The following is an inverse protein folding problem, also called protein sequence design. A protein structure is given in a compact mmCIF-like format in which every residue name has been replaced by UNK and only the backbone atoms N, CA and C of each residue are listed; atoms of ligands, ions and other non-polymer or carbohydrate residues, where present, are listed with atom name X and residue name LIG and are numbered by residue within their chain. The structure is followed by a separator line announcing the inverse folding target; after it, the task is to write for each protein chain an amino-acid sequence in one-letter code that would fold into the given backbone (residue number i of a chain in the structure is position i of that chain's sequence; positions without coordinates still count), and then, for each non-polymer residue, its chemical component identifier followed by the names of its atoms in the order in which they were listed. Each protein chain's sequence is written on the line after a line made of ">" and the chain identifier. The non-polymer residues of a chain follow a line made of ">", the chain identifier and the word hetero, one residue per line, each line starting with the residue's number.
data_IF_789297946283
#
_entry.id   IF_789297946283
#
_cell.length_a   1.000
_cell.length_b   1.000
_cell.length_c   1.000
_cell.angle_alpha   90.00
_cell.angle_beta   90.00
_cell.angle_gamma   90.00
#
_symmetry.space_group_name_H-M   'P 1'
#
loop_
_entity.id
_entity.type
_entity.pdbx_description
1 polymer ?
#
# COMPACT_ATOMS: atom_id res chain seq x y z
N UNK A 1 24.37 2.54 -18.04
CA UNK A 1 24.70 3.44 -16.24
C UNK A 1 23.65 2.65 -15.38
N UNK A 2 24.65 1.85 -14.10
CA UNK A 2 23.98 1.13 -13.10
C UNK A 2 22.75 2.09 -12.43
N UNK A 3 21.63 1.06 -12.37
CA UNK A 3 20.64 1.48 -11.79
C UNK A 3 20.61 2.34 -10.44
N UNK A 4 20.41 3.27 -10.28
CA UNK A 4 20.25 4.26 -8.82
C UNK A 4 20.05 2.99 -7.45
N UNK A 5 20.10 3.18 -6.59
CA UNK A 5 19.96 2.29 -5.47
C UNK A 5 18.84 3.13 -4.64
N UNK A 6 17.67 2.77 -3.80
CA UNK A 6 16.66 3.32 -2.90
C UNK A 6 17.29 4.21 -1.93
N UNK A 7 18.65 3.71 -1.04
CA UNK A 7 19.16 4.66 -0.33
C UNK A 7 19.78 5.55 -0.85
N UNK A 8 20.78 5.53 -2.33
CA UNK A 8 21.23 6.69 -2.89
C UNK A 8 20.00 7.24 -3.51
N UNK A 9 18.88 6.99 -4.03
CA UNK A 9 18.31 8.30 -4.15
C UNK A 9 17.41 8.59 -3.21
N UNK A 10 17.47 8.21 -1.65
CA UNK A 10 16.63 9.01 -0.41
C UNK A 10 17.61 9.59 -0.39
N UNK A 11 19.07 9.56 -0.35
CA UNK A 11 20.16 10.35 0.00
C UNK A 11 20.12 11.04 -0.72
N UNK A 12 20.23 11.05 -2.44
CA UNK A 12 19.99 12.48 -3.06
C UNK A 12 18.80 13.24 -2.71
N UNK A 13 17.60 12.77 -2.53
CA UNK A 13 16.49 13.72 -2.12
C UNK A 13 16.42 14.47 -1.03
N UNK A 14 17.07 14.39 -0.02
CA UNK A 14 17.89 14.31 1.06
C UNK A 14 18.79 15.63 1.31
N UNK A 15 19.19 15.67 -0.08
CA UNK A 15 19.99 16.79 -0.28
C UNK A 15 19.58 18.42 -0.84
N UNK A 16 18.48 17.84 -1.37
CA UNK A 16 18.03 18.85 -2.46
C UNK A 16 17.66 20.62 -0.97
N UNK A 17 17.59 21.45 -1.87
CA UNK A 17 17.00 22.61 -0.77
C UNK A 17 16.09 22.03 -0.44
N UNK A 18 15.79 22.17 0.74
CA UNK A 18 14.05 22.54 1.06
C UNK A 18 13.56 21.03 1.26
N UNK A 19 13.97 19.72 1.11
CA UNK A 19 13.98 18.32 1.22
C UNK A 19 13.00 18.17 2.00
N UNK A 20 11.67 17.26 1.41
CA UNK A 20 10.87 16.76 2.08
C UNK A 20 11.53 15.13 2.52
N UNK A 21 12.60 14.65 2.37
CA UNK A 21 12.62 13.47 3.09
C UNK A 21 14.35 13.32 4.13
N UNK A 22 13.88 14.24 5.22
CA UNK A 22 14.81 14.85 6.29
C UNK A 22 15.40 12.97 6.52
N UNK A 23 16.65 12.92 7.26
CA UNK A 23 16.96 11.90 8.05
C UNK A 23 16.18 10.60 8.55
N UNK A 24 15.34 11.36 9.40
CA UNK A 24 14.93 10.25 10.05
C UNK A 24 13.46 9.49 8.88
N UNK A 25 12.71 10.28 8.17
CA UNK A 25 11.90 9.51 6.95
C UNK A 25 12.55 8.85 6.59
N UNK A 26 14.11 9.00 6.10
CA UNK A 26 14.69 8.70 4.69
C UNK A 26 14.85 6.82 5.72
N UNK A 27 15.50 6.93 6.83
CA UNK A 27 15.82 5.56 7.78
C UNK A 27 14.83 4.72 8.13
N UNK A 28 13.50 5.29 8.35
CA UNK A 28 11.85 4.69 8.41
C UNK A 28 11.92 4.13 6.95
N UNK A 29 11.92 4.65 5.54
CA UNK A 29 11.33 4.38 4.14
C UNK A 29 12.41 3.12 4.37
N UNK A 30 13.48 3.14 4.45
CA UNK A 30 14.86 1.99 4.07
C UNK A 30 14.18 0.68 5.37
N UNK A 31 13.63 1.20 6.63
CA UNK A 31 13.16 0.35 7.75
C UNK A 31 12.33 -1.07 7.20
N UNK A 32 11.01 -0.15 6.61
CA UNK A 32 9.94 -0.62 5.56
C UNK A 32 10.65 -1.17 4.66
N UNK A 33 11.44 -0.53 3.60
CA UNK A 33 11.82 -1.57 2.49
C UNK A 33 12.48 -2.50 2.83
N UNK A 34 13.19 -2.70 3.99
CA UNK A 34 14.32 -4.08 4.68
C UNK A 34 13.04 -4.97 4.41
N UNK A 35 11.79 -4.82 5.63
CA UNK A 35 10.55 -5.90 6.13
C UNK A 35 10.26 -6.49 4.74
N UNK A 36 9.88 -5.40 3.68
CA UNK A 36 9.49 -5.90 2.48
C UNK A 36 10.41 -6.75 1.77
N UNK A 37 11.55 -6.85 1.85
CA UNK A 37 12.47 -7.66 1.75
C UNK A 37 11.80 -9.06 2.05
N UNK A 38 12.23 -9.35 3.81
CA UNK A 38 11.59 -10.32 4.30
C UNK A 38 10.35 -10.84 4.05
N UNK A 39 9.31 -10.07 4.04
CA UNK A 39 8.35 -10.90 3.45
C UNK A 39 8.44 -11.16 2.06
N UNK A 40 8.75 -10.34 0.94
CA UNK A 40 8.91 -11.37 -0.19
C UNK A 40 9.94 -12.47 -0.20
N UNK A 41 10.65 -12.59 0.85
CA UNK A 41 11.42 -13.94 0.68
C UNK A 41 10.24 -15.06 1.53
N UNK A 42 9.70 -14.67 2.18
CA UNK A 42 8.81 -15.58 2.90
C UNK A 42 8.10 -15.75 1.72
N UNK A 43 7.22 -14.82 1.15
CA UNK A 43 5.80 -15.35 0.36
C UNK A 43 6.69 -16.08 -0.83
N UNK A 44 7.92 -16.25 -1.36
CA UNK A 44 8.53 -16.86 -2.05
C UNK A 44 9.02 -18.71 -2.03
N UNK A 45 8.66 -18.60 -0.47
CA UNK A 45 8.79 -20.24 -0.35
C UNK A 45 7.54 -20.75 -0.32
N UNK A 46 6.57 -20.12 -0.27
CA UNK A 46 4.82 -20.59 -0.43
C UNK A 46 4.63 -21.81 0.40
N UNK A 47 4.23 -23.12 -0.08
CA UNK A 47 3.96 -24.06 1.36
C UNK A 47 5.40 -24.73 1.39
N UNK A 48 6.29 -24.31 1.21
CA UNK A 48 7.63 -24.68 1.46
C UNK A 48 8.03 -24.06 2.76
N UNK A 49 7.67 -22.64 3.43
CA UNK A 49 7.71 -22.12 4.57
C UNK A 49 6.97 -21.80 5.56
N UNK A 50 5.43 -23.10 5.17
CA UNK A 50 4.76 -23.00 5.79
C UNK A 50 3.29 -21.45 6.03
N UNK A 51 3.80 -20.61 4.75
CA UNK A 51 2.60 -18.98 5.10
C UNK A 51 1.68 -19.43 4.63
N UNK A 52 1.36 -20.49 3.87
CA UNK A 52 -0.08 -20.87 2.97
C UNK A 52 -0.97 -21.46 4.26
N UNK A 53 -2.48 -20.67 3.67
CA UNK A 53 -3.41 -21.21 4.19
C UNK A 53 -3.87 -20.56 5.29
N UNK A 54 -5.01 -20.29 6.28
CA UNK A 54 -5.64 -19.83 6.93
C UNK A 54 -5.61 -20.13 8.79
N UNK A 55 -5.38 -19.20 9.40
CA UNK A 55 -5.46 -19.61 10.95
C UNK A 55 -6.62 -19.83 11.81
N UNK A 56 -7.62 -19.70 10.74
CA UNK A 56 -9.20 -20.35 11.35
C UNK A 56 -9.50 -19.10 12.28
N UNK A 57 -8.88 -18.05 12.11
CA UNK A 57 -9.17 -16.74 12.67
C UNK A 57 -9.85 -15.48 12.06
N UNK A 58 -10.34 -15.41 12.57
CA UNK A 58 -10.99 -13.37 11.86
C UNK A 58 -10.25 -12.26 12.36
N UNK A 59 -9.68 -11.53 11.27
CA UNK A 59 -9.35 -10.36 11.95
C UNK A 59 -10.38 -9.55 12.35
N UNK A 60 -10.40 -8.22 12.78
CA UNK A 60 -11.09 -6.98 13.68
C UNK A 60 -11.87 -6.58 12.68
N UNK A 61 -11.64 -6.84 11.52
CA UNK A 61 -13.14 -6.75 10.32
C UNK A 61 -13.83 -7.43 9.73
N UNK A 62 -13.88 -9.11 10.62
CA UNK A 62 -14.16 -10.26 10.19
C UNK A 62 -14.19 -10.56 8.73
N UNK A 63 -12.70 -10.25 8.44
CA UNK A 63 -12.09 -11.59 7.42
C UNK A 63 -11.47 -12.68 7.78
N UNK A 64 -11.31 -13.38 7.27
CA UNK A 64 -10.47 -14.57 7.50
C UNK A 64 -8.93 -14.40 7.53
N UNK A 65 -8.51 -14.82 8.48
CA UNK A 65 -6.91 -14.62 8.41
C UNK A 65 -5.77 -15.34 8.08
N UNK A 66 -5.48 -14.43 7.15
CA UNK A 66 -4.22 -16.31 6.66
C UNK A 66 -2.97 -15.68 7.67
N UNK A 67 -2.35 -17.14 7.39
CA UNK A 67 -0.66 -17.18 8.69
C UNK A 67 0.13 -16.23 8.20
N UNK A 68 -0.02 -15.96 6.63
CA UNK A 68 1.25 -14.74 6.15
C UNK A 68 0.68 -13.34 6.53
N UNK A 69 -0.56 -12.79 6.60
CA UNK A 69 -1.03 -11.59 7.58
C UNK A 69 -0.28 -11.23 8.55
N UNK A 70 -0.13 -12.45 9.79
CA UNK A 70 0.13 -12.05 10.82
C UNK A 70 1.63 -12.28 10.46
N UNK A 71 2.45 -13.16 9.72
CA UNK A 71 4.24 -13.08 9.78
C UNK A 71 4.14 -11.92 8.88
N UNK A 72 3.52 -11.18 7.97
CA UNK A 72 3.77 -9.91 7.90
C UNK A 72 3.99 -8.79 8.11
N UNK A 73 2.71 -8.86 9.05
CA UNK A 73 2.69 -7.77 10.47
C UNK A 73 3.71 -8.24 11.16
N UNK A 74 3.73 -8.72 12.01
CA UNK A 74 4.94 -9.36 12.97
C UNK A 74 6.03 -8.46 12.59
N UNK A 75 6.59 -9.16 11.04
CA UNK A 75 7.99 -8.70 10.39
C UNK A 75 7.89 -7.38 10.51
N UNK A 76 6.96 -6.61 10.17
CA UNK A 76 6.78 -5.15 10.10
C UNK A 76 6.98 -4.28 11.20
N UNK A 77 6.26 -4.87 12.36
CA UNK A 77 6.44 -4.71 14.19
C UNK A 77 7.82 -4.81 14.26
N UNK A 78 8.84 -5.80 14.57
CA UNK A 78 9.66 -6.17 14.61
C UNK A 78 11.16 -5.14 13.98
N UNK A 79 10.42 -4.88 12.77
CA UNK A 79 11.59 -4.37 12.58
C UNK A 79 11.77 -2.54 12.40
N UNK A 80 10.13 -2.13 12.84
CA UNK A 80 10.73 -0.65 12.68
C UNK A 80 10.23 -0.54 14.16
N UNK A 81 9.64 -1.16 15.44
CA UNK A 81 9.81 -0.85 17.13
C UNK A 81 10.94 0.08 17.64
N UNK A 82 12.36 -0.30 17.15
CA UNK A 82 13.43 -0.14 17.96
C UNK A 82 14.21 0.66 17.42
N UNK A 83 13.69 1.43 16.17
CA UNK A 83 14.56 1.86 15.28
C UNK A 83 14.65 3.26 15.65
N UNK A 84 13.44 4.19 16.54
CA UNK A 84 13.85 5.44 17.19
C UNK A 84 12.88 6.47 16.29
N UNK A 85 12.71 5.97 14.91
CA UNK A 85 11.84 6.92 14.24
C UNK A 85 10.42 6.92 14.36
N UNK A 86 9.55 5.91 15.18
CA UNK A 86 8.23 6.18 15.19
C UNK A 86 8.05 6.71 16.75
N UNK A 87 6.64 7.23 16.98
CA UNK A 87 5.68 7.40 17.80
C UNK A 87 4.75 6.73 18.54
N UNK A 88 4.35 5.67 16.70
CA UNK A 88 3.59 4.78 17.17
C UNK A 88 3.62 4.31 15.70
N UNK A 89 2.93 2.86 15.07
CA UNK A 89 2.15 2.41 13.89
C UNK A 89 0.69 2.04 13.98
N UNK A 90 0.09 1.85 13.48
CA UNK A 90 -1.16 1.10 12.98
C UNK A 90 -1.05 0.37 11.61
N UNK A 91 -1.78 -1.16 12.21
CA UNK A 91 -1.86 -2.10 11.23
C UNK A 91 -3.35 -2.55 10.84
N UNK A 92 -3.72 -2.81 9.23
CA UNK A 92 -5.19 -3.49 9.73
C UNK A 92 -5.25 -4.42 10.05
N UNK A 93 -4.68 -5.45 10.47
CA UNK A 93 -4.47 -6.78 11.28
C UNK A 93 -4.00 -6.69 12.97
N UNK A 94 -4.13 -5.33 13.08
CA UNK A 94 -4.42 -4.65 14.65
C UNK A 94 -5.78 -4.61 15.37
N UNK A 95 -6.33 -4.62 15.99
CA UNK A 95 -7.14 -3.92 17.49
C UNK A 95 -7.17 -2.54 17.38
N UNK A 96 -6.24 -2.39 18.21
CA UNK A 96 -5.49 -0.87 18.43
C UNK A 96 -3.96 -0.81 18.32
N UNK A 97 -3.50 0.74 17.91
CA UNK A 97 -2.14 1.03 17.43
C UNK A 97 -1.15 0.24 18.38
N UNK A 98 -0.37 -0.05 17.98
CA UNK A 98 1.44 -0.40 18.44
C UNK A 98 2.19 0.79 19.14
N UNK A 99 2.17 1.03 19.96
CA UNK A 99 3.24 1.80 20.67
C UNK A 99 4.41 1.27 20.76
N UNK A 100 5.37 2.44 20.83
CA UNK A 100 6.80 2.17 20.93
C UNK A 100 7.12 1.52 22.10
N UNK A 101 7.46 0.07 22.49
CA UNK A 101 7.40 0.31 23.72
C UNK A 101 8.57 1.17 24.60
N UNK A 102 8.69 1.24 25.88
CA UNK A 102 9.32 2.38 26.40
C UNK A 102 10.81 2.07 26.78
N UNK A 103 11.57 0.83 26.24
CA UNK A 103 13.04 0.15 26.33
C UNK A 103 13.57 1.07 24.92
N UNK A 104 12.88 1.56 24.39
CA UNK A 104 12.92 1.89 22.66
C UNK A 104 12.81 3.49 22.44
N UNK A 105 13.54 4.26 22.07
CA UNK A 105 13.45 5.48 21.76
C UNK A 105 12.36 5.79 20.85
N UNK A 106 11.57 6.88 21.04
CA UNK A 106 10.16 7.69 20.22
C UNK A 106 10.66 8.27 19.17
N UNK A 107 10.27 8.64 18.31
CA UNK A 107 10.56 9.41 16.87
C UNK A 107 9.14 10.42 16.35
N UNK A 108 9.00 11.01 15.43
CA UNK A 108 8.29 11.86 15.04
C UNK A 108 7.12 11.35 14.30
N UNK A 109 7.24 9.97 13.81
CA UNK A 109 6.74 9.35 12.72
C UNK A 109 5.61 8.76 13.17
N UNK A 110 4.40 8.67 12.56
CA UNK A 110 3.46 7.82 12.63
C UNK A 110 3.23 6.71 11.31
N UNK A 111 3.23 5.12 11.70
CA UNK A 111 3.68 4.36 10.15
C UNK A 111 2.28 3.51 10.62
N UNK A 112 1.41 3.95 9.13
CA UNK A 112 0.36 3.02 8.55
C UNK A 112 0.63 2.03 7.50
N UNK A 113 0.02 0.93 7.99
CA UNK A 113 0.42 0.19 6.85
C UNK A 113 -0.97 -1.25 6.94
N UNK A 114 -0.80 -1.68 5.40
CA UNK A 114 -1.81 -3.00 5.15
C UNK A 114 -0.61 -4.37 5.34
N UNK A 115 -0.39 -4.91 6.12
CA UNK A 115 0.64 -5.82 5.55
C UNK A 115 0.56 -7.13 4.50
N UNK A 116 -0.18 -7.11 4.00
CA UNK A 116 -0.61 -7.88 3.17
C UNK A 116 -2.22 -7.58 2.29
N UNK A 117 -2.02 -6.45 1.33
CA UNK A 117 -3.01 -6.49 0.35
C UNK A 117 -3.24 -7.70 -0.57
N UNK A 118 -5.09 -8.20 -0.67
CA UNK A 118 -5.16 -9.16 -1.55
C UNK A 118 -4.49 -10.86 -0.67
N UNK A 119 -4.76 -11.07 0.14
CA UNK A 119 -4.25 -12.05 1.10
C UNK A 119 -5.03 -13.54 0.80
N UNK A 120 -6.21 -13.33 0.08
CA UNK A 120 -7.16 -14.56 -0.32
C UNK A 120 -5.98 -14.69 -1.71
N UNK A 121 -5.47 -14.07 -2.81
CA UNK A 121 -4.84 -14.76 -3.47
C UNK A 121 -3.53 -15.22 -3.46
N UNK A 122 -3.25 -15.20 -2.13
CA UNK A 122 -1.53 -16.36 -2.05
C UNK A 122 -1.80 -17.41 -2.37
N UNK A 123 -3.14 -17.91 -1.68
CA UNK A 123 -3.28 -20.08 -1.88
C UNK A 123 -3.33 -20.15 -3.26
N UNK A 124 -3.48 -19.28 -3.98
CA UNK A 124 -3.44 -19.49 -5.90
C UNK A 124 -2.86 -19.09 -6.48
N UNK A 125 -1.39 -18.62 -5.60
CA UNK A 125 -0.36 -18.04 -6.25
C UNK A 125 -0.41 -16.69 -7.19
N UNK A 126 -1.47 -15.84 -6.70
CA UNK A 126 -1.66 -14.54 -7.30
C UNK A 126 -0.74 -13.24 -6.92
N UNK A 127 -0.70 -12.42 -7.07
CA UNK A 127 0.34 -11.15 -6.75
C UNK A 127 -0.39 -10.70 -5.65
N UNK A 128 0.24 -10.06 -4.64
CA UNK A 128 -0.34 -9.51 -3.12
C UNK A 128 0.75 -8.77 -2.88
N UNK A 129 0.44 -7.89 -2.30
CA UNK A 129 1.68 -6.78 -2.07
C UNK A 129 1.24 -5.87 -0.29
N UNK A 130 2.14 -5.30 -0.14
CA UNK A 130 2.28 -4.32 1.40
C UNK A 130 1.68 -2.68 0.76
N UNK A 131 1.24 -2.46 1.45
CA UNK A 131 0.64 -0.86 1.51
C UNK A 131 1.31 -0.69 3.02
N UNK A 132 1.82 0.83 2.37
CA UNK A 132 1.88 1.64 3.88
C UNK A 132 1.67 3.05 3.45
N UNK A 133 2.07 4.17 4.32
CA UNK A 133 1.97 5.35 4.71
C UNK A 133 2.58 5.72 5.77
N UNK A 134 2.94 7.27 5.51
CA UNK A 134 3.89 7.88 6.68
C UNK A 134 3.13 9.10 7.02
N UNK A 135 3.15 9.12 8.28
CA UNK A 135 2.84 10.73 8.94
C UNK A 135 3.39 11.44 9.70
N UNK A 136 3.71 12.96 10.16
CA UNK A 136 4.21 13.22 11.41
C UNK A 136 2.83 13.06 12.44
N UNK A 137 3.54 12.93 13.41
CA UNK A 137 3.30 12.74 14.30
C UNK A 137 2.72 14.26 14.69
N UNK A 138 1.86 14.38 15.64
CA UNK A 138 0.80 15.71 15.84
C UNK A 138 1.77 16.60 16.98
N UNK A 139 2.02 17.29 16.96
CA UNK A 139 2.87 18.68 17.81
C UNK A 139 2.54 17.95 19.31
N UNK A 140 3.68 18.21 19.98
CA UNK A 140 3.34 17.56 21.52
C UNK A 140 2.93 16.22 21.72
N UNK A 141 3.44 15.17 20.91
CA UNK A 141 2.89 14.08 21.09
C UNK A 141 4.19 13.08 21.23
N UNK A 142 5.36 14.07 21.64
CA UNK A 142 6.82 13.69 22.40
C UNK A 142 6.56 13.54 23.98
N UNK A 143 5.84 14.18 24.04
CA UNK A 143 5.57 14.61 25.84
C UNK A 143 4.28 13.63 25.98
N UNK A 144 3.39 13.37 25.71
CA UNK A 144 2.30 12.13 26.23
C UNK A 144 2.66 10.75 24.80
N UNK A 145 1.91 9.78 25.50
CA UNK A 145 1.03 8.61 24.74
C UNK A 145 0.56 9.04 23.43
N UNK A 146 1.02 8.28 22.08
CA UNK A 146 -0.35 8.69 20.99
C UNK A 146 -1.16 7.78 21.22
N UNK A 147 -2.35 8.31 21.09
CA UNK A 147 -3.90 7.72 20.72
C UNK A 147 -3.81 6.91 19.47
N UNK A 148 -4.94 7.01 18.96
CA UNK A 148 -6.01 6.85 18.00
C UNK A 148 -6.15 7.88 17.07
N UNK A 149 -6.78 8.52 17.32
CA UNK A 149 -7.00 10.17 17.26
C UNK A 149 -5.86 10.59 16.49
N UNK A 150 -4.62 10.31 16.95
CA UNK A 150 -3.34 10.97 16.59
C UNK A 150 -3.46 10.36 15.13
N UNK A 151 -3.56 9.32 14.57
CA UNK A 151 -3.61 9.29 12.83
C UNK A 151 -5.03 9.27 12.04
N UNK A 152 -5.82 10.02 12.82
CA UNK A 152 -6.84 10.45 11.59
C UNK A 152 -6.84 11.91 11.36
N UNK A 153 -5.67 11.55 10.62
CA UNK A 153 -5.43 12.87 9.73
C UNK A 153 -5.63 12.78 8.29
N UNK A 154 -5.80 13.79 7.44
CA UNK A 154 -6.26 13.86 6.44
C UNK A 154 -5.44 12.87 5.34
N UNK A 155 -5.65 12.76 4.39
CA UNK A 155 -4.53 12.41 3.46
C UNK A 155 -3.73 12.74 2.74
N UNK A 156 -3.94 13.93 2.83
CA UNK A 156 -2.69 15.33 1.82
C UNK A 156 -1.68 15.44 3.05
N UNK A 157 -1.71 14.96 3.96
CA UNK A 157 -1.34 15.11 5.14
C UNK A 157 0.05 14.08 5.34
N UNK A 158 0.11 13.02 4.50
CA UNK A 158 0.84 12.11 4.20
C UNK A 158 2.39 12.45 3.91
N UNK A 159 3.61 12.48 4.08
CA UNK A 159 4.60 12.30 4.12
C UNK A 159 5.76 11.79 3.38
N UNK A 160 4.96 10.97 3.05
CA UNK A 160 5.40 9.66 2.04
C UNK A 160 4.24 8.54 2.52
N UNK A 161 4.15 7.86 1.42
CA UNK A 161 3.45 6.71 0.53
C UNK A 161 3.94 5.63 -0.02
N UNK A 162 3.92 4.31 0.00
CA UNK A 162 4.28 3.07 -1.27
C UNK A 162 3.14 1.89 -0.95
N UNK A 163 3.99 1.29 -1.97
CA UNK A 163 3.59 -0.40 -1.62
C UNK A 163 4.75 -0.96 -2.29
N UNK A 164 4.77 -1.66 -1.76
CA UNK A 164 5.66 -3.29 -2.07
C UNK A 164 4.28 -4.48 -3.08
N UNK A 165 4.95 -4.71 -3.85
CA UNK A 165 4.16 -5.76 -4.83
C UNK A 165 4.48 -6.95 -5.01
N UNK A 166 4.30 -8.19 -4.94
CA UNK A 166 5.09 -9.56 -4.43
C UNK A 166 4.43 -10.32 -5.45
N UNK A 167 5.00 -10.41 -6.92
CA UNK A 167 4.49 -11.25 -8.06
C UNK A 167 5.48 -11.34 -8.78
N UNK A 168 5.66 -11.65 -10.34
CA UNK A 168 6.74 -11.91 -11.06
C UNK A 168 8.09 -11.75 -11.00
N UNK A 169 8.02 -10.40 -10.69
CA UNK A 169 8.63 -9.21 -10.14
C UNK A 169 8.66 -8.87 -8.50
N UNK A 170 9.84 -8.59 -7.56
CA UNK A 170 9.25 -7.86 -6.49
C UNK A 170 9.76 -6.21 -6.78
N UNK A 171 8.41 -5.35 -6.61
CA UNK A 171 8.83 -4.37 -6.62
C UNK A 171 7.95 -3.01 -5.53
N UNK A 172 9.17 -2.30 -5.12
CA UNK A 172 8.92 -1.14 -4.46
C UNK A 172 8.24 0.49 -5.06
N UNK A 173 6.83 0.68 -5.19
CA UNK A 173 6.73 1.62 -5.57
C UNK A 173 6.12 2.89 -4.61
N UNK A 174 7.01 4.23 -4.56
CA UNK A 174 7.28 5.26 -3.50
C UNK A 174 7.40 6.51 -3.51
N UNK A 175 6.44 7.84 -2.81
CA UNK A 175 6.51 9.10 -3.13
C UNK A 175 7.26 9.33 -2.04
N UNK A 176 7.71 10.05 -1.80
CA UNK A 176 7.87 11.37 -0.78
C UNK A 176 7.20 12.76 -0.72
N UNK A 177 6.56 13.17 -1.95
CA UNK A 177 5.44 14.25 -2.38
C UNK A 177 6.62 14.74 -3.44
N UNK A 178 7.68 13.81 -4.16
CA UNK A 178 7.98 14.61 -5.56
C UNK A 178 7.80 14.09 -6.50
N UNK A 179 6.98 13.21 -7.24
CA UNK A 179 6.98 12.31 -7.47
C UNK A 179 6.97 10.95 -7.48
N UNK A 180 6.60 9.77 -7.86
CA UNK A 180 6.12 8.56 -7.99
C UNK A 180 7.65 7.49 -8.86
N UNK A 181 8.49 6.93 -8.03
CA UNK A 181 9.24 6.27 -8.41
C UNK A 181 9.12 4.79 -7.95
N UNK A 182 9.34 3.98 -9.49
CA UNK A 182 9.59 2.62 -8.99
C UNK A 182 10.98 2.02 -8.85
N UNK A 183 10.84 0.83 -7.77
CA UNK A 183 12.35 -0.12 -7.50
C UNK A 183 12.16 -1.50 -7.33
N UNK A 184 12.86 -2.04 -8.64
CA UNK A 184 12.88 -3.70 -8.74
C UNK A 184 14.03 -4.11 -7.14
N UNK A 185 13.37 -5.25 -6.58
CA UNK A 185 14.34 -5.81 -5.90
C UNK A 185 15.10 -6.97 -6.67
N UNK A 186 16.31 -6.46 -6.70
CA UNK A 186 18.07 -7.26 -7.11
C UNK A 186 18.08 -8.30 -6.06
N UNK A 187 17.43 -9.29 -5.68
CA UNK A 187 17.62 -10.74 -5.06
C UNK A 187 18.90 -11.02 -5.04
N UNK A 188 20.16 -11.28 -6.37
CA UNK A 188 21.75 -11.38 -5.90
C UNK A 188 21.92 -10.52 -5.14
N UNK A 189 22.08 -9.05 -4.64
CA UNK A 189 22.41 -8.91 -4.03
C UNK A 189 21.92 -7.61 -2.85
N UNK A 190 20.24 -8.29 -3.18
CA UNK A 190 19.50 -7.55 -1.84
C UNK A 190 19.67 -6.13 -1.86
N UNK A 191 19.28 -5.59 -2.92
CA UNK A 191 19.56 -4.03 -3.08
C UNK A 191 17.77 -3.84 -3.91
N UNK A 192 17.07 -2.82 -4.00
CA UNK A 192 16.05 -2.03 -4.60
C UNK A 192 16.67 -1.31 -5.72
N UNK A 193 16.50 -1.34 -6.67
CA UNK A 193 17.07 -0.77 -7.86
C UNK A 193 15.91 0.56 -8.74
N UNK A 194 16.15 1.25 -8.72
CA UNK A 194 15.19 2.43 -9.93
C UNK A 194 15.51 1.98 -11.05
N UNK A 195 13.93 1.64 -11.85
CA UNK A 195 14.06 0.85 -12.61
C UNK A 195 13.11 1.79 -13.14
N UNK A 196 12.17 2.73 -12.59
CA UNK A 196 11.13 3.67 -13.08
C UNK A 196 10.63 4.98 -12.49
N UNK A 197 10.75 6.21 -13.36
CA UNK A 197 10.20 7.26 -12.21
C UNK A 197 10.98 8.57 -13.36
N UNK A 198 10.03 9.86 -12.75
CA UNK A 198 8.75 10.04 -12.57
C UNK A 198 7.83 9.09 -12.92
N UNK A 199 6.78 8.37 -12.63
CA UNK A 199 5.44 7.88 -13.15
C UNK A 199 4.50 8.79 -13.37
N UNK A 200 3.54 8.56 -13.98
CA UNK A 200 2.56 9.34 -14.99
C UNK A 200 1.81 8.47 -14.84
N UNK A 201 0.12 8.52 -14.35
CA UNK A 201 -0.86 7.61 -15.18
C UNK A 201 -1.46 8.38 -16.33
N UNK A 202 -1.06 7.96 -17.66
CA UNK A 202 -1.43 7.90 -18.69
C UNK A 202 -2.69 8.18 -19.14
N UNK A 203 -3.14 9.99 -19.62
CA UNK A 203 -4.56 10.18 -20.24
C UNK A 203 -5.05 8.94 -21.44
N UNK A 204 -6.28 8.98 -21.29
CA UNK A 204 -6.90 8.45 -22.87
C UNK A 204 -6.68 6.80 -22.54
N UNK A 205 -6.79 6.33 -21.48
CA UNK A 205 -6.60 4.60 -21.54
C UNK A 205 -7.96 4.19 -21.12
N UNK A 206 -8.01 3.24 -21.31
CA UNK A 206 -9.47 2.00 -21.54
C UNK A 206 -9.27 0.97 -20.86
N UNK A 207 -8.70 1.17 -19.70
CA UNK A 207 -8.38 0.04 -18.47
C UNK A 207 -9.32 0.41 -17.71
N UNK A 208 -10.48 -0.53 -17.32
CA UNK A 208 -11.38 -0.08 -15.62
C UNK A 208 -10.77 -1.54 -14.88
N UNK A 209 -10.55 -1.42 -13.89
CA UNK A 209 -10.82 -2.58 -12.54
C UNK A 209 -11.63 -2.39 -11.59
N UNK A 210 -12.67 -3.20 -11.60
CA UNK A 210 -14.10 -3.10 -10.61
C UNK A 210 -14.66 -4.61 -10.17
N UNK A 211 -14.95 -5.15 -9.02
CA UNK A 211 -15.44 -6.16 -9.07
C UNK A 211 -16.58 -6.56 -9.25
N UNK A 212 -17.05 -6.69 -10.84
CA UNK A 212 -18.39 -6.70 -10.95
C UNK A 212 -19.68 -8.32 -10.50
N UNK A 213 -18.62 -8.75 -9.86
CA UNK A 213 -19.72 -9.57 -9.09
C UNK A 213 -20.69 -8.99 -7.30
N UNK A 214 -20.12 -7.36 -7.65
CA UNK A 214 -21.08 -6.67 -6.56
C UNK A 214 -21.55 -5.60 -7.10
N UNK A 215 -21.86 -5.86 -8.84
CA UNK A 215 -22.76 -5.00 -9.78
C UNK A 215 -23.95 -4.64 -8.84
N UNK A 216 -24.67 -5.72 -8.51
CA UNK A 216 -26.20 -5.38 -7.74
C UNK A 216 -26.21 -4.61 -6.59
N UNK A 217 -25.16 -4.18 -5.51
CA UNK A 217 -24.76 -3.02 -4.65
C UNK A 217 -24.36 -1.65 -5.07
N UNK A 218 -23.45 -1.44 -6.38
CA UNK A 218 -23.53 -0.20 -6.69
C UNK A 218 -24.60 0.48 -6.60
N UNK A 219 -24.49 2.22 -6.61
CA UNK A 219 -25.62 2.90 -7.08
C UNK A 219 -25.59 2.94 -8.37
N UNK A 220 -26.84 3.54 -9.36
CA UNK A 220 -27.30 3.54 -10.19
C UNK A 220 -26.36 4.17 -11.57
N UNK A 221 -25.63 5.74 -10.55
CA UNK A 221 -24.77 5.94 -11.14
C UNK A 221 -23.15 5.31 -11.84
N UNK A 222 -22.87 5.01 -10.23
CA UNK A 222 -21.68 3.57 -10.77
C UNK A 222 -21.88 2.42 -11.52
N UNK A 223 -23.46 1.95 -11.69
CA UNK A 223 -24.15 1.09 -12.68
C UNK A 223 -23.42 1.70 -14.23
N UNK A 224 -24.19 2.71 -14.29
CA UNK A 224 -24.56 3.57 -15.77
C UNK A 224 -23.16 3.32 -16.14
N UNK A 225 -21.94 4.22 -15.25
CA UNK A 225 -20.92 4.14 -15.51
C UNK A 225 -19.54 3.18 -16.11
N UNK A 226 -19.79 2.04 -15.76
CA UNK A 226 -19.39 0.86 -15.70
C UNK A 226 -20.26 -0.26 -17.04
N UNK A 227 -21.41 0.20 -17.09
CA UNK A 227 -21.86 -0.65 -17.98
C UNK A 227 -21.96 0.33 -19.56
N UNK A 228 -21.80 1.14 -19.39
CA UNK A 228 -21.49 2.48 -20.79
C UNK A 228 -19.83 1.84 -21.24
N UNK A 229 -18.93 1.80 -20.66
CA UNK A 229 -17.93 1.75 -20.69
C UNK A 229 -17.29 -0.03 -21.28
N UNK A 230 -17.45 -1.07 -20.97
CA UNK A 230 -17.81 -2.12 -20.80
C UNK A 230 -19.03 -2.87 -21.91
N UNK A 231 -19.69 -2.00 -22.96
CA UNK A 231 -20.53 -2.18 -23.90
C UNK A 231 -21.81 -3.04 -23.31
N UNK A 232 -22.33 -2.36 -22.75
CA UNK A 232 -23.90 -3.20 -21.87
C UNK A 232 -24.63 -2.05 -22.30
N UNK A 233 -24.77 -0.84 -22.16
CA UNK A 233 -25.58 0.12 -22.52
C UNK A 233 -24.91 1.06 -23.59
N UNK A 234 -25.92 1.85 -24.55
CA UNK A 234 -25.08 2.93 -25.48
C UNK A 234 -24.58 4.29 -24.72
N UNK A 235 -23.66 5.00 -25.53
CA UNK A 235 -22.88 6.16 -24.92
C UNK A 235 -21.91 6.30 -25.73
N UNK A 236 -21.06 7.61 -25.29
CA UNK A 236 -19.97 7.86 -26.46
C UNK A 236 -18.57 7.23 -25.89
N UNK A 237 -18.63 6.12 -24.50
CA UNK A 237 -17.18 5.88 -24.21
C UNK A 237 -17.67 3.85 -24.41
N UNK A 238 -18.98 3.89 -24.99
CA UNK A 238 -19.93 2.76 -25.40
C UNK A 238 -18.43 1.47 -26.10
N UNK A 239 -18.19 0.41 -25.17
CA UNK A 239 -17.42 -0.46 -25.37
C UNK A 239 -16.00 -0.17 -25.66
N UNK A 240 -15.58 0.83 -24.98
CA UNK A 240 -14.25 1.17 -25.22
C UNK A 240 -13.06 0.90 -24.39
N UNK A 241 -13.72 0.13 -23.02
CA UNK A 241 -12.90 -0.64 -21.75
C UNK A 241 -13.09 -1.66 -21.97
N UNK A 242 -11.40 -2.20 -21.18
CA UNK A 242 -11.39 -3.50 -21.26
C UNK A 242 -11.21 -3.49 -20.00
N UNK A 243 -12.35 -4.73 -18.84
CA UNK A 243 -12.30 -4.83 -17.56
C UNK A 243 -10.88 -5.57 -17.34
N UNK A 244 -10.27 -5.33 -16.11
CA UNK A 244 -9.52 -6.21 -15.85
C UNK A 244 -9.11 -6.65 -13.93
N UNK A 245 -9.50 -7.50 -12.97
CA UNK A 245 -9.79 -7.41 -12.17
C UNK A 245 -8.98 -8.62 -11.35
N UNK A 246 -7.97 -8.25 -10.60
CA UNK A 246 -7.01 -9.45 -9.89
C UNK A 246 -6.79 -9.68 -8.38
N UNK A 247 -7.89 -8.77 -7.57
CA UNK A 247 -8.85 -8.90 -6.30
C UNK A 247 -7.67 -8.65 -5.44
N UNK A 248 -6.68 -7.77 -5.98
CA UNK A 248 -5.54 -7.30 -5.22
C UNK A 248 -5.43 -5.87 -5.56
N UNK A 249 -5.56 -4.83 -4.70
CA UNK A 249 -5.38 -3.53 -5.39
C UNK A 249 -4.33 -3.03 -5.20
N UNK A 250 -3.13 -3.53 -5.00
CA UNK A 250 -1.46 -2.95 -5.46
C UNK A 250 -1.29 -3.61 -6.53
N UNK A 251 -2.21 -4.66 -7.10
CA UNK A 251 -1.43 -5.44 -8.24
C UNK A 251 -2.71 -4.73 -9.46
N UNK A 252 -3.86 -4.28 -9.02
CA UNK A 252 -4.60 -3.86 -10.23
C UNK A 252 -4.47 -1.99 -10.30
N UNK A 253 -3.69 -1.07 -8.85
CA UNK A 253 -3.27 0.12 -8.92
C UNK A 253 -1.93 0.38 -9.84
N UNK A 254 -1.17 -1.11 -9.26
CA UNK A 254 0.02 -0.92 -10.11
C UNK A 254 -0.14 -0.67 -11.82
N UNK A 255 -0.94 -2.15 -12.29
CA UNK A 255 -1.38 -1.59 -13.91
C UNK A 255 -1.31 -0.42 -14.11
N UNK A 256 -2.67 0.06 -13.38
CA UNK A 256 -3.19 1.96 -14.02
C UNK A 256 -2.05 2.50 -14.11
N UNK A 257 -1.21 2.79 -12.95
CA UNK A 257 -0.15 3.51 -12.82
C UNK A 257 1.21 3.39 -14.38
N UNK A 258 0.97 1.95 -14.41
CA UNK A 258 2.24 1.90 -15.56
C UNK A 258 0.98 1.79 -16.96
N UNK A 259 -0.04 1.96 -17.14
CA UNK A 259 -0.86 2.31 -18.59
C UNK A 259 -2.20 2.93 -18.29
N UNK A 260 -2.13 3.43 -17.26
CA UNK A 260 -3.73 4.20 -17.10
C UNK A 260 -4.97 3.67 -17.16
N UNK A 261 -6.20 4.56 -16.73
CA UNK A 261 -7.02 3.15 -16.16
C UNK A 261 -7.55 3.74 -15.22
N UNK A 262 -8.61 3.07 -14.97
CA UNK A 262 -9.78 3.63 -13.72
C UNK A 262 -9.86 2.33 -12.65
N UNK A 263 -9.30 2.60 -11.19
CA UNK A 263 -10.15 1.60 -10.40
C UNK A 263 -11.05 2.02 -9.44
N UNK A 264 -11.94 0.97 -9.41
CA UNK A 264 -13.09 1.05 -8.48
C UNK A 264 -13.30 0.17 -7.52
N UNK A 265 -13.87 0.75 -6.49
CA UNK A 265 -14.53 0.26 -5.14
C UNK A 265 -15.54 0.76 -4.76
N UNK A 266 -16.50 0.95 -5.31
CA UNK A 266 -17.52 1.44 -4.54
C UNK A 266 -17.96 0.75 -3.40
N UNK A 267 -18.60 1.54 -2.42
CA UNK A 267 -19.42 0.93 -1.30
C UNK A 267 -20.51 0.35 -1.37
N UNK A 268 -21.08 -0.54 -0.49
CA UNK A 268 -22.74 -0.87 -0.92
C UNK A 268 -23.62 -0.04 -0.98
N UNK A 269 -24.39 0.27 -1.89
CA UNK A 269 -25.22 1.83 -1.91
C UNK A 269 -26.23 1.54 -0.61
N UNK A 270 -27.03 0.05 -0.77
CA UNK A 270 -27.75 0.18 0.51
C UNK A 270 -27.24 -0.17 1.72
N UNK A 271 -26.31 0.02 1.80
CA UNK A 271 -25.41 -0.25 3.05
C UNK A 271 -24.02 0.41 3.29
N UNK A 272 -24.20 1.85 2.79
CA UNK A 272 -22.75 2.85 2.68
C UNK A 272 -21.96 2.93 3.87
N UNK A 273 -22.12 2.60 5.04
CA UNK A 273 -21.46 2.41 6.47
C UNK A 273 -20.28 1.04 6.42
N UNK A 274 -20.73 0.02 4.85
CA UNK A 274 -19.93 -1.02 4.58
C UNK A 274 -19.05 -0.71 3.82
N UNK A 275 -18.35 0.29 3.84
CA UNK A 275 -16.99 -0.01 2.90
C UNK A 275 -16.11 -1.06 3.08
N UNK A 276 -15.54 -1.48 2.04
CA UNK A 276 -14.39 -2.72 2.17
C UNK A 276 -12.86 -1.52 2.30
N UNK A 277 -12.66 -1.02 1.55
CA UNK A 277 -11.35 -0.27 1.65
C UNK A 277 -11.33 0.50 2.49
N UNK A 278 -10.35 0.31 3.51
CA UNK A 278 -9.80 1.04 4.68
C UNK A 278 -9.17 2.26 3.84
N UNK A 279 -9.56 3.13 4.55
CA UNK A 279 -9.19 4.69 4.58
C UNK A 279 -7.86 4.99 4.88
N UNK A 280 -7.45 4.35 5.88
CA UNK A 280 -5.90 4.52 6.38
C UNK A 280 -4.80 3.97 6.01
N UNK A 281 -5.64 2.55 5.71
CA UNK A 281 -4.17 1.74 5.03
C UNK A 281 -4.16 1.34 3.76
N UNK A 282 -5.47 1.66 2.87
CA UNK A 282 -5.46 1.46 1.74
C UNK A 282 -5.38 2.60 1.05
N UNK A 283 -7.13 3.28 0.43
CA UNK A 283 -7.07 4.58 0.26
C UNK A 283 -6.67 5.54 0.21
N UNK A 284 -5.65 5.90 1.12
CA UNK A 284 -5.34 7.39 1.08
C UNK A 284 -3.61 7.33 0.64
N UNK A 285 -3.12 5.93 1.32
CA UNK A 285 -1.84 5.59 0.27
C UNK A 285 -1.77 5.75 -1.54
N UNK A 286 -2.41 5.06 -1.85
CA UNK A 286 -2.58 4.94 -3.49
C UNK A 286 -3.47 5.47 -3.96
N UNK A 287 -4.42 6.81 -3.31
CA UNK A 287 -4.70 7.92 -4.01
C UNK A 287 -3.53 9.05 -3.80
N UNK A 288 -2.50 9.29 -2.66
CA UNK A 288 -1.53 9.93 -2.74
C UNK A 288 -0.68 9.54 -3.80
N UNK A 289 -0.61 8.51 -4.10
CA UNK A 289 0.57 7.63 -5.63
C UNK A 289 -0.08 8.25 -6.75
N UNK A 290 -1.35 8.31 -6.66
CA UNK A 290 -1.81 8.12 -8.08
C UNK A 290 -2.11 9.80 -8.43
N UNK A 291 -2.10 10.79 -7.52
CA UNK A 291 -2.23 11.77 -7.92
C UNK A 291 -0.81 13.16 -7.91
N UNK A 292 0.19 12.30 -7.94
CA UNK A 292 2.01 12.26 -7.76
C UNK A 292 2.03 12.08 -9.23
#
# INVERSE_FOLDING_TARGET
>A
MKPTTLTRFLIEQQREPNSACPAELRLLIETVARACKVIAQAISKGALGDVLGSLGSENVQGEVQKKLDVIANDLLVDANEWGGHLAALASEEMETIHRIPGRYPKGEYLLLYDPIDGSSNIDVDLSVGTIFSVFKAPEGASGREVTEEDFLQYGREQVAAGYAIYGPQTLLVLTIGTGVYEFTLDREVGAWRMTDGPLKVTSGTTEVAINMARRSQWSPGISRYVDERVGCVDGPLAGQYNMRWTGSMVADVHRILKRGGVFLYPSDYANPGKARLRLLYEANPMALLIEQ
#
